data_IF_990676885486
#
_entry.id   IF_990676885486
#
_cell.length_a   1.000
_cell.length_b   1.000
_cell.length_c   1.000
_cell.angle_alpha   90.00
_cell.angle_beta   90.00
_cell.angle_gamma   90.00
#
_symmetry.space_group_name_H-M   'P 1'
#
loop_
_entity.id
_entity.type
_entity.pdbx_description
1 polymer ?
#
# COMPACT_ATOMS: atom_id res chain seq x y z
N UNK A 1 -8.72 -19.71 13.68
CA UNK A 1 -8.90 -19.98 12.68
C UNK A 1 -7.27 -19.40 11.76
N UNK A 2 -6.16 -18.80 11.87
CA UNK A 2 -5.23 -18.67 11.37
C UNK A 2 -4.28 -19.11 12.49
N UNK A 3 -3.20 -20.04 12.94
CA UNK A 3 -2.05 -19.96 13.87
C UNK A 3 -1.28 -18.62 13.92
N UNK A 4 -0.62 -18.48 14.83
CA UNK A 4 -0.23 -16.50 15.22
C UNK A 4 1.39 -16.89 14.23
N UNK A 5 1.94 -18.06 13.95
CA UNK A 5 3.12 -18.01 13.06
C UNK A 5 3.27 -17.41 12.18
N UNK A 6 2.01 -17.56 11.10
CA UNK A 6 1.83 -16.98 9.39
C UNK A 6 1.15 -15.87 10.10
N UNK A 7 0.35 -15.22 10.76
CA UNK A 7 -0.04 -14.07 10.67
C UNK A 7 0.18 -12.82 10.12
N UNK A 8 1.60 -12.49 10.56
CA UNK A 8 2.53 -11.65 10.34
C UNK A 8 2.70 -11.71 8.97
N UNK A 9 3.00 -12.89 8.37
CA UNK A 9 3.62 -13.39 6.77
C UNK A 9 2.16 -13.15 5.85
N UNK A 10 1.23 -13.36 6.24
CA UNK A 10 -0.30 -13.34 5.59
C UNK A 10 -0.91 -12.09 5.41
N UNK A 11 -0.43 -11.18 6.21
CA UNK A 11 -0.79 -9.86 6.86
C UNK A 11 0.24 -8.68 5.50
N UNK A 12 1.43 -9.46 5.65
CA UNK A 12 2.86 -8.51 4.90
C UNK A 12 2.12 -8.47 3.22
N UNK A 13 1.67 -10.37 2.90
CA UNK A 13 0.96 -10.49 1.44
C UNK A 13 0.15 -9.56 1.26
N UNK A 14 -1.24 -9.79 2.03
CA UNK A 14 -2.17 -9.05 1.69
C UNK A 14 -2.02 -7.09 1.57
N UNK A 15 -1.45 -6.97 2.23
CA UNK A 15 -1.14 -5.48 2.60
C UNK A 15 -0.65 -5.63 0.81
N UNK A 16 0.46 -5.83 0.79
CA UNK A 16 1.41 -5.88 -0.75
C UNK A 16 0.52 -5.60 -2.22
N UNK A 17 -0.17 -6.84 -2.05
CA UNK A 17 -1.66 -6.80 -3.14
C UNK A 17 -2.30 -5.79 -2.70
N UNK A 18 -2.64 -5.09 -1.98
CA UNK A 18 -3.48 -4.01 -1.41
C UNK A 18 -2.44 -2.42 -2.61
N UNK A 19 -1.75 -2.97 -2.14
CA UNK A 19 -0.91 -0.84 -2.77
C UNK A 19 -0.52 -1.33 -3.97
N UNK A 20 -0.18 -2.60 -4.71
CA UNK A 20 -0.27 -3.42 -6.35
C UNK A 20 -1.11 -1.98 -6.91
N UNK A 21 -0.66 -1.66 -7.89
CA UNK A 21 -1.16 -0.56 -9.23
C UNK A 21 -0.77 -1.05 -10.17
N UNK A 22 -1.10 -1.15 -11.34
CA UNK A 22 -0.74 -1.28 -12.76
C UNK A 22 0.14 0.09 -13.29
N UNK A 23 -0.19 1.29 -12.37
CA UNK A 23 0.56 2.08 -13.04
C UNK A 23 1.96 2.56 -12.18
N UNK A 24 2.47 1.85 -11.05
CA UNK A 24 3.67 1.62 -10.73
C UNK A 24 4.18 0.74 -11.09
N UNK A 25 5.44 0.60 -11.91
CA UNK A 25 6.13 -0.43 -12.54
C UNK A 25 6.73 -1.27 -11.16
N UNK A 26 7.03 -2.70 -11.37
CA UNK A 26 7.67 -3.31 -9.97
C UNK A 26 8.40 -3.32 -10.26
N UNK A 27 9.18 -4.40 -9.21
CA UNK A 27 11.01 -4.03 -9.06
C UNK A 27 11.95 -4.65 -10.26
N UNK A 28 11.24 -5.53 -11.53
CA UNK A 28 11.41 -5.97 -12.62
C UNK A 28 11.61 -5.11 -13.86
N UNK A 29 10.98 -3.86 -13.32
CA UNK A 29 10.87 -2.69 -14.20
C UNK A 29 9.46 -2.77 -15.25
N UNK A 30 8.90 -3.80 -15.33
CA UNK A 30 7.58 -4.42 -16.34
C UNK A 30 6.59 -3.65 -15.80
N UNK A 31 5.58 -3.16 -16.72
CA UNK A 31 4.54 -2.87 -16.26
C UNK A 31 3.34 -4.37 -16.08
N UNK A 32 2.37 -4.27 -15.57
CA UNK A 32 1.52 -5.79 -15.07
C UNK A 32 0.17 -4.82 -15.41
N UNK A 33 -0.47 -5.92 -15.79
CA UNK A 33 -2.25 -5.50 -16.35
C UNK A 33 -2.70 -5.98 -14.91
N UNK A 34 -3.75 -5.25 -14.50
CA UNK A 34 -4.56 -5.93 -13.51
C UNK A 34 -4.95 -7.24 -13.86
N UNK A 35 -5.52 -8.13 -14.85
CA UNK A 35 -5.81 -8.96 -15.04
C UNK A 35 -4.20 -10.30 -14.23
N UNK A 36 -3.46 -9.70 -15.07
CA UNK A 36 -1.77 -10.39 -14.34
C UNK A 36 -1.97 -9.85 -13.08
N UNK A 37 -2.20 -9.13 -12.18
CA UNK A 37 -1.78 -8.99 -10.95
C UNK A 37 -2.83 -9.55 -9.79
N UNK A 38 -3.67 -9.56 -10.52
CA UNK A 38 -4.94 -10.02 -9.54
C UNK A 38 -4.71 -11.79 -10.04
N UNK A 39 -4.44 -12.37 -10.66
CA UNK A 39 -3.86 -13.54 -11.04
C UNK A 39 -2.97 -13.96 -10.04
N UNK A 40 -1.56 -13.06 -10.35
CA UNK A 40 -0.52 -13.76 -9.26
C UNK A 40 -0.79 -13.23 -7.90
N UNK A 41 -1.52 -12.42 -7.67
CA UNK A 41 -2.26 -11.93 -5.97
C UNK A 41 -2.76 -13.24 -5.19
N UNK A 42 -3.78 -13.39 -6.07
CA UNK A 42 -4.87 -15.14 -5.82
C UNK A 42 -4.28 -16.47 -5.80
N UNK A 43 -2.66 -16.30 -7.01
CA UNK A 43 -2.18 -17.70 -6.90
C UNK A 43 -0.93 -17.78 -5.44
N UNK A 44 -0.71 -17.01 -5.36
CA UNK A 44 0.36 -16.85 -3.95
C UNK A 44 0.02 -16.71 -2.54
N UNK A 45 -0.95 -16.18 -2.52
CA UNK A 45 -2.07 -16.26 -1.46
C UNK A 45 -2.68 -17.92 -1.29
N UNK A 46 -3.01 -18.30 -2.49
CA UNK A 46 -3.38 -19.68 -2.61
C UNK A 46 -2.24 -20.84 -2.37
N UNK A 47 -1.14 -20.29 -2.96
CA UNK A 47 -0.13 -21.82 -2.87
C UNK A 47 0.93 -21.44 -1.00
N UNK A 48 1.01 -20.07 -0.79
CA UNK A 48 1.04 -19.63 0.42
C UNK A 48 0.42 -20.84 1.51
N UNK A 49 -0.89 -20.70 1.76
CA UNK A 49 -1.74 -21.35 2.26
C UNK A 49 -2.08 -22.87 2.19
N UNK A 50 -1.80 -23.33 0.79
CA UNK A 50 -1.56 -24.41 0.34
C UNK A 50 -0.57 -25.23 1.26
N UNK A 51 0.80 -24.79 0.41
CA UNK A 51 2.04 -25.30 1.40
C UNK A 51 1.78 -25.24 3.11
N UNK A 52 1.56 -24.72 3.53
CA UNK A 52 1.19 -24.46 5.14
C UNK A 52 -0.15 -25.23 5.48
N UNK A 53 -0.73 -26.07 4.80
CA UNK A 53 -2.41 -26.88 5.21
C UNK A 53 -3.32 -25.98 5.71
N UNK A 54 -2.86 -24.70 5.62
CA UNK A 54 -3.93 -23.39 6.28
C UNK A 54 -5.63 -23.33 5.12
N UNK A 55 -6.11 -24.75 5.51
CA UNK A 55 -7.58 -24.54 4.54
C UNK A 55 -8.52 -23.75 4.67
N UNK A 56 -8.99 -23.32 6.13
CA UNK A 56 -9.96 -22.74 6.43
C UNK A 56 -9.41 -21.00 6.17
N UNK A 57 -7.90 -21.19 6.98
CA UNK A 57 -7.41 -19.52 6.05
C UNK A 57 -7.28 -18.97 4.71
N UNK A 58 -7.39 -19.78 4.21
CA UNK A 58 -7.78 -20.22 2.21
C UNK A 58 -8.95 -20.01 1.99
N UNK A 59 -10.23 -20.87 2.69
CA UNK A 59 -11.70 -20.06 2.33
C UNK A 59 -11.53 -18.85 2.64
N UNK A 60 -12.00 -18.10 4.22
CA UNK A 60 -11.43 -16.82 4.58
C UNK A 60 -11.47 -15.92 3.30
N UNK A 61 -9.69 -15.85 3.28
CA UNK A 61 -8.98 -15.32 2.34
C UNK A 61 -9.89 -15.53 0.99
N UNK A 62 -10.41 -16.03 0.13
CA UNK A 62 -11.02 -16.41 -1.31
C UNK A 62 -12.46 -15.69 -0.99
N UNK A 63 -13.54 -16.54 0.30
CA UNK A 63 -15.03 -15.92 0.39
C UNK A 63 -15.06 -14.51 0.24
N UNK A 64 -13.90 -14.00 1.24
CA UNK A 64 -13.93 -12.54 1.58
C UNK A 64 -12.86 -11.42 0.71
N UNK A 65 -12.26 -11.87 0.04
CA UNK A 65 -11.15 -10.98 -0.48
C UNK A 65 -10.87 -11.41 -1.85
N UNK A 66 -10.04 -12.70 -2.33
CA UNK A 66 -9.84 -12.91 -3.27
C UNK A 66 -10.87 -13.48 -4.07
N UNK A 67 -12.24 -13.39 -3.91
CA UNK A 67 -13.16 -13.84 -5.21
C UNK A 67 -13.28 -12.57 -5.78
N UNK A 68 -13.41 -12.75 -7.65
CA UNK A 68 -13.75 -11.75 -8.58
C UNK A 68 -14.62 -10.75 -7.49
N UNK A 69 -16.07 -11.11 -7.03
CA UNK A 69 -16.96 -10.11 -6.76
C UNK A 69 -16.36 -9.13 -5.34
N UNK A 70 -15.23 -9.25 -4.70
CA UNK A 70 -14.60 -8.87 -3.61
C UNK A 70 -13.26 -8.24 -3.97
N UNK A 71 -12.59 -8.96 -4.60
CA UNK A 71 -11.26 -8.21 -5.23
C UNK A 71 -11.36 -7.01 -5.63
N UNK A 72 -12.29 -6.64 -6.56
CA UNK A 72 -12.25 -5.10 -7.08
C UNK A 72 -13.41 -4.59 -6.46
N UNK A 73 -13.19 -4.61 -4.65
CA UNK A 73 -13.71 -3.54 -4.03
C UNK A 73 -12.65 -3.12 -3.24
N UNK A 74 -11.70 -3.82 -3.10
CA UNK A 74 -10.01 -3.59 -1.94
C UNK A 74 -9.04 -3.35 -2.39
N UNK A 75 -8.74 -4.04 -4.03
CA UNK A 75 -7.59 -3.92 -4.64
C UNK A 75 -7.59 -3.10 -5.45
N UNK A 76 -6.13 -2.14 -5.55
CA UNK A 76 -6.21 -0.80 -6.30
C UNK A 76 -5.75 -1.51 -7.56
N UNK A 77 -5.49 -2.63 -7.66
CA UNK A 77 -5.07 -2.88 -8.89
C UNK A 77 -6.44 -2.78 -10.27
N UNK A 78 -7.49 -3.53 -9.36
CA UNK A 78 -8.67 -3.30 -9.80
C UNK A 78 -8.88 -2.28 -10.74
N UNK A 79 -8.27 -1.00 -10.63
CA UNK A 79 -8.96 0.09 -11.30
C UNK A 79 -7.58 0.66 -12.08
N UNK A 80 -7.06 0.47 -13.07
CA UNK A 80 -6.09 0.58 -13.63
C UNK A 80 -6.15 2.22 -14.24
N UNK A 81 -6.97 2.52 -14.35
CA UNK A 81 -7.45 4.48 -14.35
C UNK A 81 -7.51 5.30 -13.74
N UNK A 82 -7.65 4.73 -12.01
CA UNK A 82 -7.77 5.34 -11.92
C UNK A 82 -6.71 5.12 -10.29
N UNK A 83 -5.93 6.49 -9.73
CA UNK A 83 -5.01 6.23 -8.42
C UNK A 83 -5.97 7.33 -7.32
N UNK A 84 -6.30 6.31 -6.79
CA UNK A 84 -6.85 6.89 -5.13
C UNK A 84 -6.49 7.78 -4.58
N UNK A 85 -6.60 9.12 -4.97
CA UNK A 85 -6.00 9.89 -3.49
C UNK A 85 -7.29 10.07 -2.11
N UNK A 86 -6.75 8.96 -1.78
CA UNK A 86 -7.48 9.01 -0.56
C UNK A 86 -6.63 8.95 0.73
N UNK A 87 -6.80 9.81 1.48
CA UNK A 87 -6.25 10.14 3.24
C UNK A 87 -4.83 10.19 2.88
N UNK A 88 -4.30 11.10 3.43
CA UNK A 88 -3.02 11.30 4.44
C UNK A 88 -3.30 10.47 5.10
N UNK A 89 -2.49 10.00 5.50
CA UNK A 89 -2.76 9.19 6.94
C UNK A 89 -2.61 10.43 7.96
N UNK A 90 -3.17 9.77 9.33
CA UNK A 90 -2.54 10.82 10.44
C UNK A 90 -1.82 11.13 10.68
N UNK A 91 -0.58 10.14 10.05
CA UNK A 91 0.63 10.49 10.16
C UNK A 91 1.15 11.80 9.07
N UNK A 92 0.75 11.53 7.90
CA UNK A 92 1.05 12.52 7.13
C UNK A 92 0.77 13.59 7.83
N UNK A 93 -1.12 13.87 7.81
CA UNK A 93 -1.61 14.85 8.28
C UNK A 93 -0.99 15.85 9.40
N UNK A 94 0.04 14.82 10.32
CA UNK A 94 0.57 15.93 11.42
C UNK A 94 1.71 15.94 11.37
N UNK A 95 2.68 14.76 10.35
CA UNK A 95 3.98 15.84 9.69
C UNK A 95 3.60 17.06 8.90
N UNK A 96 2.24 17.28 8.70
CA UNK A 96 2.11 18.24 7.95
C UNK A 96 2.06 19.34 8.71
N UNK A 97 1.16 19.52 9.87
CA UNK A 97 0.50 20.55 11.00
C UNK A 97 2.30 20.14 11.65
N UNK A 98 3.15 19.52 11.97
CA UNK A 98 4.44 19.51 12.92
C UNK A 98 4.96 20.70 11.67
N UNK A 99 5.53 20.46 10.42
CA UNK A 99 6.05 21.03 9.34
C UNK A 99 5.92 22.78 9.52
N UNK A 100 4.42 22.68 9.43
CA UNK A 100 3.65 23.99 9.63
C UNK A 100 4.06 24.99 11.13
N UNK A 101 3.73 24.39 11.68
CA UNK A 101 3.97 24.99 13.32
C UNK A 101 5.38 25.11 13.86
N UNK A 102 6.30 24.07 13.37
CA UNK A 102 7.61 24.04 14.12
C UNK A 102 8.27 24.98 13.12
N UNK A 103 8.46 24.30 12.05
CA UNK A 103 9.27 25.03 10.34
C UNK A 103 8.99 25.99 9.91
N UNK A 104 7.65 26.42 9.18
CA UNK A 104 7.23 27.21 8.60
C UNK A 104 6.55 28.74 9.56
N UNK A 105 6.61 28.42 10.55
CA UNK A 105 5.57 29.46 11.50
C UNK A 105 5.76 31.15 11.23
N UNK A 106 7.23 31.12 10.93
CA UNK A 106 7.53 32.54 10.37
C UNK A 106 7.51 32.63 8.77
N UNK A 107 6.87 31.98 8.50
CA UNK A 107 7.02 31.91 6.74
C UNK A 107 5.45 31.69 6.56
N UNK A 108 4.84 33.11 6.71
CA UNK A 108 3.55 32.72 5.96
C UNK A 108 2.98 32.68 4.56
N UNK A 109 3.78 32.57 3.15
CA UNK A 109 3.68 31.87 2.23
C UNK A 109 5.13 31.35 1.44
N UNK A 110 5.77 30.62 1.84
CA UNK A 110 7.26 29.89 1.41
C UNK A 110 6.68 29.78 0.24
N UNK A 111 7.57 29.79 -0.70
CA UNK A 111 7.97 29.58 -2.28
C UNK A 111 8.11 27.68 -1.73
N UNK A 112 7.57 27.62 -3.14
CA UNK A 112 7.84 26.05 -3.25
C UNK A 112 9.33 25.34 -3.31
N UNK A 113 10.40 26.21 -3.88
CA UNK A 113 12.08 25.97 -3.58
C UNK A 113 12.22 25.68 -2.14
N UNK A 114 11.42 26.99 -1.36
CA UNK A 114 12.34 27.07 -0.16
C UNK A 114 11.43 26.54 0.70
N UNK A 115 10.35 25.64 0.55
CA UNK A 115 10.12 24.75 0.81
C UNK A 115 10.73 23.36 1.09
N UNK A 116 11.11 23.21 -0.16
CA UNK A 116 11.79 21.84 -0.58
C UNK A 116 13.13 22.25 0.53
N UNK A 117 13.86 23.05 0.40
CA UNK A 117 15.27 23.76 0.84
C UNK A 117 14.79 23.15 2.12
N UNK A 118 14.12 23.51 2.87
CA UNK A 118 13.90 23.05 4.33
C UNK A 118 13.48 22.01 5.11
N UNK A 119 12.44 21.25 3.87
CA UNK A 119 12.50 19.72 4.27
C UNK A 119 13.25 19.01 4.14
N UNK A 120 14.38 19.43 3.28
CA UNK A 120 15.63 18.93 3.07
C UNK A 120 16.57 19.20 4.13
N UNK A 121 16.69 20.29 4.88
CA UNK A 121 17.46 20.75 5.39
C UNK A 121 17.43 20.13 6.91
N UNK A 122 16.06 20.68 7.69
CA UNK A 122 15.50 20.35 8.62
C UNK A 122 15.02 19.15 9.37
N UNK A 123 13.84 18.62 7.88
CA UNK A 123 13.15 17.40 8.41
C UNK A 123 13.37 16.06 8.07
N UNK A 124 14.40 15.97 7.17
CA UNK A 124 14.81 15.03 6.47
C UNK A 124 15.74 14.77 7.64
N UNK A 125 16.64 13.78 8.39
CA UNK A 125 17.91 13.51 8.65
C UNK A 125 18.94 13.09 7.83
N UNK A 126 19.82 14.14 8.38
CA UNK A 126 21.01 13.71 7.24
C UNK A 126 22.12 12.60 7.69
N UNK A 127 21.78 11.69 6.37
CA UNK A 127 22.41 9.93 6.64
C UNK A 127 24.02 10.30 6.16
#
# INVERSE_FOLDING_TARGET
FCPAPHRKQILRIFIRHFCEHPFFPDRTADFRTSKQMRYDAVHEMYWFCHQRGLREVWGYMWAAWYCPAKYRLWARSSQPNFLGRWRTTMSVENFWRNLKHETLHHLLHPRLDQLIYLIITEVVPAF
#
